data_IF_074311408338
#
_entry.id   IF_074311408338
#
_cell.length_a   1.000
_cell.length_b   1.000
_cell.length_c   1.000
_cell.angle_alpha   90.00
_cell.angle_beta   90.00
_cell.angle_gamma   90.00
#
_symmetry.space_group_name_H-M   'P 1'
#
loop_
_entity.id
_entity.type
_entity.pdbx_description
1 polymer ?
#
# COMPACT_ATOMS: atom_id res chain seq x y z
N UNK A 1 3.08 -8.57 5.70
CA UNK A 1 4.06 -7.88 5.81
C UNK A 1 4.92 -7.94 7.15
N UNK A 2 4.10 -7.93 8.52
CA UNK A 2 4.80 -7.66 9.96
C UNK A 2 5.26 -9.46 10.40
N UNK A 3 5.37 -10.65 9.29
CA UNK A 3 5.56 -12.15 10.05
C UNK A 3 6.70 -11.95 8.79
N UNK A 4 6.79 -11.52 7.70
CA UNK A 4 8.08 -11.46 6.53
C UNK A 4 8.99 -10.40 7.41
N UNK A 5 8.89 -10.07 8.24
CA UNK A 5 9.89 -8.95 8.49
C UNK A 5 10.52 -9.76 9.87
N UNK A 6 9.20 -10.35 10.77
CA UNK A 6 10.29 -11.16 11.71
C UNK A 6 10.77 -12.46 11.40
N UNK A 7 10.49 -13.26 10.53
CA UNK A 7 10.78 -13.86 9.83
C UNK A 7 12.48 -13.13 9.34
N UNK A 8 12.45 -12.48 8.55
CA UNK A 8 14.02 -12.21 8.71
C UNK A 8 14.78 -11.17 9.63
N UNK A 9 14.26 -10.69 10.72
CA UNK A 9 14.62 -10.03 11.83
C UNK A 9 14.99 -8.71 11.81
N UNK A 10 13.88 -8.53 10.77
CA UNK A 10 13.93 -6.74 10.32
C UNK A 10 13.19 -5.64 11.12
N UNK A 11 13.55 -4.99 11.48
CA UNK A 11 12.53 -3.81 11.83
C UNK A 11 12.00 -2.96 11.07
N UNK A 12 10.68 -1.88 11.06
CA UNK A 12 10.26 -1.47 9.96
C UNK A 12 11.09 -0.12 9.57
N UNK A 13 12.21 0.03 10.75
CA UNK A 13 13.18 1.01 9.77
C UNK A 13 14.37 0.37 8.88
N UNK A 14 14.46 -0.60 9.08
CA UNK A 14 15.51 -1.64 7.80
C UNK A 14 14.36 -1.99 6.69
N UNK A 15 13.28 -1.91 6.71
CA UNK A 15 12.65 -1.89 5.32
C UNK A 15 12.55 -0.66 5.16
N UNK A 16 12.39 0.36 5.24
CA UNK A 16 12.28 1.89 4.82
C UNK A 16 13.75 1.75 4.32
N UNK A 17 14.91 1.60 4.77
CA UNK A 17 16.12 1.97 3.87
C UNK A 17 16.43 0.97 3.05
N UNK A 18 15.96 -0.36 3.14
CA UNK A 18 15.99 -1.18 1.73
C UNK A 18 15.25 -0.67 0.31
N UNK A 19 14.34 -0.29 1.31
CA UNK A 19 13.51 0.50 0.12
C UNK A 19 13.53 2.25 -0.28
N UNK A 20 14.32 2.63 0.33
CA UNK A 20 15.04 4.19 0.12
C UNK A 20 13.84 5.11 0.38
N UNK A 21 13.40 4.73 1.53
CA UNK A 21 11.89 5.33 1.28
C UNK A 21 12.64 5.95 3.40
N UNK A 22 11.50 7.23 3.79
CA UNK A 22 11.84 7.40 4.97
C UNK A 22 10.98 6.32 5.78
N UNK A 23 11.38 6.30 7.09
CA UNK A 23 10.51 5.18 8.26
C UNK A 23 9.18 5.59 8.49
N UNK A 24 8.94 6.77 8.42
CA UNK A 24 7.45 7.50 8.56
C UNK A 24 6.61 6.32 7.24
N UNK A 25 6.71 7.12 5.88
CA UNK A 25 6.38 6.38 4.85
C UNK A 25 5.76 4.90 5.62
N UNK A 26 6.89 3.97 5.49
CA UNK A 26 6.61 2.44 6.31
C UNK A 26 5.49 2.76 7.70
N UNK A 27 5.83 3.02 8.39
CA UNK A 27 4.90 3.75 10.01
C UNK A 27 3.58 3.76 9.12
N UNK A 28 3.18 4.77 8.34
CA UNK A 28 1.59 5.23 7.43
C UNK A 28 1.28 3.96 7.00
N UNK A 29 1.94 3.12 6.38
CA UNK A 29 1.56 2.27 5.30
C UNK A 29 0.84 1.18 6.38
N UNK A 30 1.79 0.76 7.84
CA UNK A 30 1.69 -0.38 8.76
C UNK A 30 0.21 -0.01 9.40
N UNK A 31 0.01 1.25 9.05
CA UNK A 31 -1.18 1.68 9.79
C UNK A 31 -2.09 2.10 9.13
N UNK A 32 -2.09 1.99 7.91
CA UNK A 32 -3.24 2.40 7.05
C UNK A 32 -3.56 3.53 6.70
N UNK A 33 -2.59 4.72 7.73
CA UNK A 33 -2.81 5.88 7.24
C UNK A 33 -2.80 6.15 5.77
N UNK A 34 -1.55 6.05 4.70
CA UNK A 34 -1.33 5.90 3.91
C UNK A 34 -1.46 4.61 2.99
N UNK A 35 -1.32 4.83 1.38
CA UNK A 35 -1.11 3.71 0.58
C UNK A 35 -0.04 3.72 -0.68
N UNK A 36 1.34 2.30 -0.38
CA UNK A 36 2.32 2.96 -0.99
C UNK A 36 1.70 2.86 -2.51
N UNK A 37 2.40 3.79 -3.16
CA UNK A 37 2.55 4.13 -4.92
C UNK A 37 2.94 2.86 -5.56
N UNK A 38 2.51 2.33 -6.96
CA UNK A 38 2.86 1.54 -7.75
C UNK A 38 4.32 0.99 -7.12
N UNK A 39 5.08 1.73 -7.47
CA UNK A 39 6.62 1.13 -8.00
C UNK A 39 6.77 0.98 -6.49
N UNK A 40 6.83 1.55 -4.96
CA UNK A 40 6.90 1.26 -3.86
C UNK A 40 6.21 -0.29 -3.37
N UNK A 41 5.49 -0.14 -4.14
CA UNK A 41 4.29 -1.60 -3.78
C UNK A 41 5.13 -2.49 -4.48
N UNK A 42 5.21 -2.64 -5.51
CA UNK A 42 6.31 -3.78 -6.75
C UNK A 42 7.37 -3.46 -5.85
N UNK A 43 8.42 -3.09 -5.25
CA UNK A 43 9.24 -2.81 -4.45
C UNK A 43 9.43 -3.60 -3.01
N UNK A 44 8.10 -3.34 -2.62
CA UNK A 44 7.77 -4.61 -1.24
C UNK A 44 7.62 -5.69 -1.98
N UNK A 45 7.07 -5.92 -2.85
CA UNK A 45 6.69 -7.08 -3.01
C UNK A 45 7.76 -8.54 -3.22
N UNK A 46 9.01 -7.23 -4.12
CA UNK A 46 10.29 -8.29 -4.26
C UNK A 46 11.17 -7.96 -3.22
N UNK A 47 11.16 -7.09 -2.99
CA UNK A 47 12.15 -7.53 -1.33
C UNK A 47 11.59 -8.17 -0.40
N UNK A 48 10.14 -8.72 -0.21
CA UNK A 48 9.86 -9.68 0.89
C UNK A 48 9.23 -10.72 0.36
N UNK A 49 9.96 -10.57 -1.84
CA UNK A 49 9.24 -12.18 -1.52
C UNK A 49 7.84 -12.65 -1.62
N UNK A 50 7.18 -11.41 -1.26
CA UNK A 50 5.51 -11.65 -1.07
C UNK A 50 4.31 -11.70 -2.46
N UNK A 51 3.78 -12.24 -2.62
CA UNK A 51 2.62 -12.34 -3.40
C UNK A 51 1.82 -10.76 -3.22
N UNK A 52 1.63 -10.07 -4.29
CA UNK A 52 0.76 -9.25 -4.23
C UNK A 52 -0.69 -9.18 -2.85
N UNK A 53 -1.12 -10.20 -3.25
CA UNK A 53 -2.22 -10.33 -2.46
C UNK A 53 -2.16 -10.32 -0.76
N UNK A 54 -0.93 -10.44 -0.32
CA UNK A 54 -0.47 -10.28 0.68
C UNK A 54 0.01 -9.53 1.09
N UNK A 55 -0.15 -8.09 0.19
CA UNK A 55 0.41 -6.90 0.72
C UNK A 55 -0.75 -5.49 0.45
N UNK A 56 -1.77 -5.88 0.06
CA UNK A 56 -2.95 -5.15 -0.15
C UNK A 56 -3.93 -6.37 0.59
N UNK A 57 -5.26 -5.36 1.11
CA UNK A 57 -6.27 -6.56 1.55
C UNK A 57 -7.38 -6.15 0.20
N UNK A 58 -8.08 -7.61 0.14
CA UNK A 58 -9.16 -7.57 -1.10
C UNK A 58 -10.25 -6.37 -0.50
N UNK A 59 -10.61 -5.38 -1.39
CA UNK A 59 -11.27 -4.74 -1.46
C UNK A 59 -12.73 -5.40 -1.52
N UNK A 60 -13.27 -5.37 0.02
CA UNK A 60 -14.78 -6.15 0.30
C UNK A 60 -15.46 -5.11 -0.48
N UNK A 61 -16.96 -5.78 -1.31
CA UNK A 61 -17.54 -5.05 -2.24
C UNK A 61 -18.57 -4.36 -1.50
N UNK A 62 -17.96 -2.90 -0.77
CA UNK A 62 -19.12 -2.53 -0.16
C UNK A 62 -19.18 -0.90 0.68
N UNK A 63 -17.38 -0.34 -0.17
CA UNK A 63 -17.23 1.28 0.54
C UNK A 63 -16.69 1.96 -0.73
N UNK A 64 -17.70 2.47 -1.49
CA UNK A 64 -17.17 2.96 -2.58
C UNK A 64 -16.56 4.21 -2.45
N UNK A 65 -15.27 3.96 -2.93
CA UNK A 65 -13.75 5.16 -2.70
C UNK A 65 -14.35 6.26 -3.93
N UNK A 66 -15.09 6.07 -5.07
CA UNK A 66 -15.44 6.85 -5.66
C UNK A 66 -16.70 7.48 -5.68
N UNK A 67 -16.86 9.10 -5.00
CA UNK A 67 -17.81 9.78 -5.50
C UNK A 67 -17.98 9.20 -6.47
N UNK A 68 -19.53 8.53 -7.17
CA UNK A 68 -19.90 9.30 -8.25
C UNK A 68 -19.99 10.48 -8.79
N UNK A 69 -19.33 10.54 -10.00
CA UNK A 69 -19.40 12.29 -10.75
C UNK A 69 -21.55 12.35 -10.52
N UNK A 70 -21.50 13.41 -10.09
CA UNK A 70 -22.92 13.76 -10.15
C UNK A 70 -23.23 13.90 -11.26
N UNK A 71 -24.43 13.50 -11.45
CA UNK A 71 -25.23 13.33 -13.56
C UNK A 71 -25.25 14.84 -13.68
N UNK A 72 -24.56 15.75 -13.59
CA UNK A 72 -24.57 17.26 -13.57
C UNK A 72 -23.65 17.89 -15.17
N UNK A 73 -22.11 17.09 -14.89
CA UNK A 73 -21.79 17.08 -15.96
C UNK A 73 -21.65 16.98 -17.69
N UNK A 74 -22.42 16.42 -17.71
CA UNK A 74 -22.98 15.66 -19.34
C UNK A 74 -23.97 16.68 -20.09
N UNK A 75 -23.25 17.71 -20.10
CA UNK A 75 -23.83 18.90 -20.81
C UNK A 75 -22.84 19.01 -22.18
N UNK A 76 -22.15 18.60 -22.80
CA UNK A 76 -21.78 19.34 -24.03
C UNK A 76 -23.14 19.00 -25.26
N UNK A 77 -23.14 20.29 -25.35
CA UNK A 77 -24.60 20.65 -26.64
C UNK A 77 -23.75 22.16 -27.20
#
# INVERSE_FOLDING_TARGET
>A
MRAALAQRGWTQKDLAEQLGVSAQSVTNWFKGKDFPRPDKLLKLATTLHLPFAQLVEPYASGQVIYPAPQSQDMVCT
#
